data_IF_979778571497
#
_entry.id   IF_979778571497
#
_cell.length_a   1.000
_cell.length_b   1.000
_cell.length_c   1.000
_cell.angle_alpha   90.00
_cell.angle_beta   90.00
_cell.angle_gamma   90.00
#
_symmetry.space_group_name_H-M   'P 1'
#
loop_
_entity.id
_entity.type
_entity.pdbx_description
1 polymer ?
#
# COMPACT_ATOMS: atom_id res chain seq x y z
N UNK A 1 2.11 7.33 24.29
CA UNK A 1 3.16 7.51 23.42
C UNK A 1 2.27 7.07 22.00
N UNK A 2 1.52 6.46 21.70
CA UNK A 2 0.85 6.34 20.39
C UNK A 2 0.40 7.28 19.48
N UNK A 3 -0.73 8.51 20.59
CA UNK A 3 -1.36 9.52 20.81
C UNK A 3 -0.53 10.37 19.52
N UNK A 4 0.66 10.57 20.67
CA UNK A 4 1.83 11.68 19.71
C UNK A 4 2.30 11.38 18.33
N UNK A 5 2.23 10.26 18.43
CA UNK A 5 2.67 9.66 16.80
C UNK A 5 1.53 10.29 15.96
N UNK A 6 0.70 9.57 15.96
CA UNK A 6 -0.61 9.85 14.98
C UNK A 6 -0.74 11.07 15.22
N UNK A 7 -0.42 12.07 15.67
CA UNK A 7 -1.21 13.66 15.66
C UNK A 7 0.13 13.66 14.79
N UNK A 8 1.34 13.55 15.00
CA UNK A 8 2.82 14.35 14.23
C UNK A 8 2.58 13.44 12.79
N UNK A 9 1.87 12.39 12.54
CA UNK A 9 1.71 11.99 11.45
C UNK A 9 0.66 12.86 10.08
N UNK A 10 -0.11 12.95 11.40
CA UNK A 10 -1.61 14.11 10.43
C UNK A 10 -1.01 15.10 10.47
N UNK A 11 -0.03 16.02 11.29
CA UNK A 11 0.01 16.58 10.99
C UNK A 11 1.34 17.07 9.94
N UNK A 12 2.06 16.18 9.10
CA UNK A 12 3.09 16.05 8.39
C UNK A 12 2.12 15.24 7.06
N UNK A 13 1.49 14.91 6.92
CA UNK A 13 -0.19 14.65 5.85
C UNK A 13 -0.64 16.50 5.46
N UNK A 14 -1.27 16.62 6.30
CA UNK A 14 -1.56 18.11 6.36
C UNK A 14 -1.12 19.32 7.61
N UNK A 15 -0.18 19.86 6.82
CA UNK A 15 0.49 20.83 7.73
C UNK A 15 -0.53 21.83 8.41
N UNK A 16 -1.18 22.82 7.25
CA UNK A 16 -2.02 24.00 7.51
C UNK A 16 -3.35 23.19 7.90
N UNK A 17 -3.84 23.45 8.54
CA UNK A 17 -5.50 23.01 9.48
C UNK A 17 -6.16 23.72 8.69
N UNK A 18 -7.23 23.52 7.70
CA UNK A 18 -7.91 24.14 6.46
C UNK A 18 -9.17 23.07 6.34
N UNK A 19 -10.22 23.81 6.19
CA UNK A 19 -12.14 23.29 6.18
C UNK A 19 -12.03 22.91 4.50
N UNK A 20 -11.28 23.36 3.46
CA UNK A 20 -11.25 23.87 2.45
C UNK A 20 -10.15 22.49 2.13
N UNK A 21 -9.38 21.93 2.68
CA UNK A 21 -8.36 20.68 2.86
C UNK A 21 -9.25 19.44 2.53
N UNK A 22 -9.63 18.91 1.53
CA UNK A 22 -9.93 17.48 2.09
C UNK A 22 -8.86 16.23 1.83
N UNK A 23 -8.80 15.41 2.40
CA UNK A 23 -8.43 14.40 2.70
C UNK A 23 -9.67 13.31 2.80
N UNK A 24 -8.97 12.10 1.09
CA UNK A 24 -9.82 11.08 1.14
C UNK A 24 -8.66 9.84 2.20
N UNK A 25 -9.34 9.02 2.62
CA UNK A 25 -9.54 7.94 3.86
C UNK A 25 -10.03 7.37 3.07
N UNK A 26 -9.93 5.92 2.81
CA UNK A 26 -10.43 4.35 2.02
C UNK A 26 -10.79 3.93 3.71
N UNK A 27 -11.94 3.54 3.60
CA UNK A 27 -12.46 2.52 4.60
C UNK A 27 -12.40 1.27 5.04
N UNK A 28 -10.51 0.87 5.34
CA UNK A 28 -10.29 -0.06 5.85
C UNK A 28 -10.86 -0.80 6.89
N UNK A 29 -11.64 -2.14 7.09
CA UNK A 29 -11.83 -2.40 7.99
C UNK A 29 -11.78 -3.69 8.38
N UNK A 30 -11.28 -4.28 9.48
CA UNK A 30 -11.08 -5.70 9.95
C UNK A 30 -12.18 -6.77 9.70
N UNK A 31 -12.32 -6.91 8.34
CA UNK A 31 -13.69 -8.41 8.49
C UNK A 31 -13.77 -9.15 9.28
N UNK A 32 -14.63 -9.05 10.52
CA UNK A 32 -14.34 -9.76 11.71
C UNK A 32 -15.84 -11.28 10.76
N UNK A 33 -14.77 -12.66 10.93
CA UNK A 33 -15.21 -13.80 10.54
C UNK A 33 -14.61 -14.82 9.33
N UNK A 34 -13.54 -13.74 8.46
CA UNK A 34 -12.59 -14.47 7.93
C UNK A 34 -11.46 -15.47 8.13
N UNK A 35 -11.49 -16.79 8.28
CA UNK A 35 -10.35 -17.04 8.30
C UNK A 35 -9.27 -17.09 7.34
N UNK A 36 -7.83 -16.29 7.79
CA UNK A 36 -6.72 -15.72 6.76
C UNK A 36 -6.88 -14.09 6.69
N UNK A 37 -7.66 -13.25 6.99
CA UNK A 37 -7.46 -11.76 7.39
C UNK A 37 -6.63 -11.40 9.00
N UNK A 38 -5.72 -12.37 9.20
CA UNK A 38 -4.98 -12.05 10.48
C UNK A 38 -4.19 -10.26 9.90
N UNK A 39 -4.04 -9.57 10.86
CA UNK A 39 -3.15 -8.38 10.25
C UNK A 39 -1.79 -8.85 9.66
N UNK A 40 -1.54 -7.75 9.14
CA UNK A 40 -0.46 -8.46 8.33
C UNK A 40 0.84 -8.85 9.67
N UNK A 41 1.38 -10.24 8.85
CA UNK A 41 1.57 -11.61 10.25
C UNK A 41 2.62 -11.02 10.53
N UNK A 42 3.11 -10.83 12.15
CA UNK A 42 3.83 -10.70 12.90
C UNK A 42 3.89 -8.74 13.05
N UNK A 43 2.85 -8.00 12.80
CA UNK A 43 3.40 -6.31 12.82
C UNK A 43 1.86 -6.21 13.83
N UNK A 44 1.67 -5.39 14.71
CA UNK A 44 0.58 -4.55 15.79
C UNK A 44 -0.52 -4.23 14.70
N UNK A 45 -2.05 -4.01 15.00
CA UNK A 45 -2.69 -3.17 14.33
C UNK A 45 -2.51 -1.66 14.26
N UNK A 46 -2.67 -1.38 13.07
CA UNK A 46 -2.57 -0.24 12.44
C UNK A 46 -3.24 0.87 12.84
N UNK A 47 -2.87 2.30 13.43
CA UNK A 47 -4.04 3.08 14.48
C UNK A 47 -4.89 3.27 13.39
N UNK A 48 -5.70 2.62 12.36
CA UNK A 48 -6.67 3.37 11.39
C UNK A 48 -7.22 4.55 11.87
N UNK A 49 -8.23 4.29 13.10
CA UNK A 49 -9.30 4.68 13.43
C UNK A 49 -8.50 5.98 14.44
N UNK A 50 -7.47 6.22 14.79
CA UNK A 50 -6.53 6.72 15.65
C UNK A 50 -6.00 8.36 14.46
N UNK A 51 -5.88 7.87 13.62
CA UNK A 51 -5.12 8.63 12.22
C UNK A 51 -6.31 9.21 11.70
N UNK A 52 -7.58 8.62 11.04
CA UNK A 52 -8.84 8.96 10.73
C UNK A 52 -9.34 10.24 11.88
N UNK A 53 -9.31 10.40 13.17
CA UNK A 53 -9.82 10.99 14.11
C UNK A 53 -9.00 12.40 13.74
N UNK A 54 -7.62 12.31 13.69
CA UNK A 54 -6.45 13.16 13.80
C UNK A 54 -6.41 13.95 12.76
N UNK A 55 -6.73 13.00 11.67
CA UNK A 55 -6.96 14.34 10.29
C UNK A 55 -8.07 14.91 10.05
N UNK A 56 -9.16 14.23 10.83
CA UNK A 56 -10.60 15.23 11.20
C UNK A 56 -10.39 16.36 12.16
N UNK A 57 -9.57 16.67 13.15
CA UNK A 57 -8.99 17.81 13.22
C UNK A 57 -8.24 18.92 12.67
N UNK A 58 -7.95 18.54 11.37
CA UNK A 58 -6.97 19.30 10.45
C UNK A 58 -7.89 19.47 9.69
N UNK A 59 -8.26 18.31 8.86
CA UNK A 59 -8.68 18.43 7.29
C UNK A 59 -10.04 17.77 7.37
N UNK A 60 -10.89 18.52 5.99
CA UNK A 60 -12.45 17.73 5.90
C UNK A 60 -11.91 15.70 5.27
N UNK A 61 -12.33 15.14 6.22
CA UNK A 61 -11.85 13.84 5.71
C UNK A 61 -13.26 13.00 5.32
N UNK A 62 -13.06 12.73 3.70
CA UNK A 62 -13.83 11.86 3.48
C UNK A 62 -13.13 10.09 2.99
N UNK A 63 -14.47 9.30 3.60
CA UNK A 63 -15.04 8.05 3.62
C UNK A 63 -14.66 7.74 2.11
N UNK A 64 -14.17 6.30 1.98
CA UNK A 64 -14.16 5.47 0.13
C UNK A 64 -13.79 4.61 0.41
N UNK A 65 -14.29 3.44 -0.47
CA UNK A 65 -14.47 2.70 -1.27
C UNK A 65 -12.90 2.20 -2.24
N UNK A 66 -12.27 1.40 -1.48
CA UNK A 66 -10.70 1.49 -2.09
C UNK A 66 -11.09 0.83 -3.01
N UNK A 67 -11.99 -0.12 -3.78
CA UNK A 67 -12.03 -1.38 -4.30
C UNK A 67 -11.46 -0.84 -5.91
N UNK A 68 -10.25 -2.29 -5.69
CA UNK A 68 -8.99 -2.30 -6.71
C UNK A 68 -8.12 -1.30 -7.22
N UNK A 69 -8.27 -0.13 -6.22
CA UNK A 69 -7.26 1.28 -6.22
C UNK A 69 -5.95 0.53 -6.61
N UNK A 70 -5.43 -0.53 -5.36
CA UNK A 70 -4.43 -1.38 -6.24
C UNK A 70 -4.14 -2.06 -6.82
N UNK A 71 -4.93 -2.59 -7.65
CA UNK A 71 -5.02 -3.63 -9.14
C UNK A 71 -5.12 -3.16 -10.13
N UNK A 72 -5.83 -1.85 -10.15
CA UNK A 72 -5.82 -1.23 -11.47
C UNK A 72 -4.63 -0.20 -11.85
N UNK A 73 -4.27 -0.22 -12.85
CA UNK A 73 -3.04 0.53 -13.41
C UNK A 73 -3.95 2.08 -13.47
N UNK A 74 -3.42 2.86 -12.50
CA UNK A 74 -3.93 4.88 -12.88
C UNK A 74 -3.76 4.77 -14.26
N UNK A 75 -2.76 4.86 -15.17
CA UNK A 75 -2.62 5.57 -16.45
C UNK A 75 -3.83 4.76 -17.66
N UNK A 76 -3.76 3.08 -17.30
CA UNK A 76 -4.69 2.47 -18.08
C UNK A 76 -6.09 2.17 -17.60
N UNK A 77 -6.10 2.20 -16.48
CA UNK A 77 -7.02 1.43 -15.86
C UNK A 77 -7.43 -0.42 -15.98
N UNK A 78 -6.57 -0.96 -16.47
CA UNK A 78 -6.19 -2.16 -16.74
C UNK A 78 -5.33 -2.91 -15.53
N UNK A 79 -5.79 -4.03 -15.42
CA UNK A 79 -5.18 -5.30 -14.08
C UNK A 79 -4.29 -5.27 -13.92
N UNK A 80 -3.22 -4.93 -12.75
CA UNK A 80 -1.89 -4.90 -12.60
C UNK A 80 -1.38 -6.73 -12.34
N UNK A 81 -0.30 -6.68 -12.96
CA UNK A 81 0.13 -7.92 -12.82
C UNK A 81 1.30 -8.05 -11.55
N UNK A 82 1.56 -9.56 -10.83
CA UNK A 82 2.29 -9.52 -9.83
C UNK A 82 3.92 -10.15 -10.76
N UNK A 83 4.88 -9.37 -9.60
CA UNK A 83 6.10 -9.02 -9.65
C UNK A 83 6.93 -10.16 -9.27
N UNK A 84 7.26 -11.05 -10.06
CA UNK A 84 8.75 -12.01 -9.34
C UNK A 84 9.88 -11.78 -9.96
N UNK A 85 11.02 -11.97 -8.67
CA UNK A 85 12.19 -11.57 -8.64
C UNK A 85 12.72 -13.45 -8.25
N UNK A 86 13.90 -13.35 -8.71
CA UNK A 86 14.67 -14.67 -8.07
C UNK A 86 15.46 -14.24 -6.76
N UNK A 87 15.63 -14.93 -6.02
CA UNK A 87 16.77 -14.98 -5.25
C UNK A 87 17.27 -15.85 -4.47
N UNK A 88 18.37 -15.85 -3.62
CA UNK A 88 19.30 -17.13 -3.17
C UNK A 88 18.30 -17.53 -1.78
N UNK A 89 18.43 -18.57 -2.18
CA UNK A 89 17.57 -18.88 -1.10
C UNK A 89 18.75 -19.98 0.00
N UNK A 90 20.12 -20.45 -0.56
CA UNK A 90 21.04 -20.70 0.28
C UNK A 90 22.33 -19.16 0.14
N UNK A 91 21.86 -18.45 0.71
CA UNK A 91 22.88 -17.28 1.37
C UNK A 91 22.80 -17.83 2.96
N UNK A 92 23.73 -18.81 3.80
CA UNK A 92 23.81 -19.14 4.72
C UNK A 92 24.00 -17.82 5.89
N UNK A 93 23.14 -18.11 6.47
CA UNK A 93 23.15 -16.74 7.89
C UNK A 93 24.45 -16.79 8.45
N UNK A 94 25.53 -15.89 8.65
CA UNK A 94 26.20 -15.49 9.04
C UNK A 94 26.61 -16.56 10.42
N UNK A 95 27.71 -17.52 10.73
CA UNK A 95 27.56 -18.24 11.40
C UNK A 95 28.61 -17.92 12.14
N UNK A 96 28.49 -16.90 13.33
CA UNK A 96 29.42 -17.15 14.44
C UNK A 96 29.72 -17.79 15.11
N UNK A 97 31.05 -18.68 15.43
CA UNK A 97 30.99 -19.01 17.30
C UNK A 97 32.32 -18.67 17.63
N UNK A 98 31.98 -18.19 18.52
CA UNK A 98 32.81 -17.73 19.69
C UNK A 98 33.31 -16.24 19.13
N UNK A 99 32.38 -15.43 18.47
CA UNK A 99 33.10 -14.46 18.25
C UNK A 99 34.07 -14.50 16.21
N UNK A 100 34.24 -15.03 16.13
CA UNK A 100 35.29 -15.52 14.75
C UNK A 100 34.04 -15.38 13.73
N UNK A 101 34.31 -15.23 12.59
CA UNK A 101 33.33 -14.86 11.38
C UNK A 101 33.96 -16.16 10.48
N UNK A 102 33.09 -17.48 10.26
CA UNK A 102 33.40 -18.49 9.42
C UNK A 102 33.72 -17.80 7.81
N UNK A 103 34.89 -18.30 7.23
CA UNK A 103 34.82 -18.39 6.03
C UNK A 103 33.71 -19.16 5.12
N UNK A 104 33.03 -18.63 4.30
CA UNK A 104 32.08 -19.35 3.59
C UNK A 104 32.86 -20.50 2.37
N UNK A 105 32.02 -21.94 2.49
CA UNK A 105 32.20 -22.31 1.69
C UNK A 105 31.41 -22.43 0.67
N UNK A 106 31.35 -22.04 -0.92
CA UNK A 106 30.98 -21.65 -1.71
C UNK A 106 29.59 -22.75 -1.98
N UNK A 107 28.76 -22.71 -1.41
CA UNK A 107 27.52 -23.54 -1.68
C UNK A 107 27.26 -23.42 -2.91
N UNK A 108 26.17 -24.68 -3.23
CA UNK A 108 25.65 -24.57 -4.73
C UNK A 108 24.65 -23.41 -4.31
N UNK A 109 24.03 -22.44 -5.68
CA UNK A 109 23.50 -21.63 -5.35
C UNK A 109 21.69 -21.86 -5.72
N UNK A 110 21.06 -21.82 -4.92
CA UNK A 110 19.41 -22.56 -5.02
C UNK A 110 19.51 -20.84 -5.63
N UNK A 111 18.10 -20.83 -6.44
CA UNK A 111 17.40 -19.73 -6.75
C UNK A 111 15.65 -20.26 -6.57
N UNK A 112 15.49 -19.09 -5.93
CA UNK A 112 13.62 -19.10 -5.41
C UNK A 112 13.10 -17.95 -6.12
N UNK A 113 12.35 -18.11 -6.79
CA UNK A 113 10.70 -16.59 -7.31
C UNK A 113 10.24 -16.45 -6.02
N UNK A 114 10.46 -15.31 -5.99
CA UNK A 114 9.52 -14.59 -4.96
C UNK A 114 8.65 -13.50 -5.67
N UNK A 115 7.49 -13.54 -5.00
CA UNK A 115 6.63 -12.36 -5.22
C UNK A 115 6.90 -11.38 -4.68
N UNK A 116 6.82 -10.20 -5.45
CA UNK A 116 6.64 -8.82 -4.39
C UNK A 116 6.19 -8.14 -4.58
N UNK A 117 5.44 -8.02 -3.35
CA UNK A 117 4.86 -7.69 -2.89
C UNK A 117 4.48 -5.63 -2.70
N UNK A 118 5.44 -4.94 -2.96
CA UNK A 118 5.68 -3.44 -3.16
C UNK A 118 5.41 -3.40 -4.68
N UNK A 119 5.47 -4.37 -5.53
CA UNK A 119 5.59 -3.73 -6.80
C UNK A 119 4.62 -4.39 -8.15
N UNK A 120 4.03 -3.89 -8.73
CA UNK A 120 2.78 -4.24 -9.79
C UNK A 120 3.74 -4.12 -10.68
N UNK A 121 3.17 -4.76 -12.25
CA UNK A 121 3.37 -4.48 -13.32
C UNK A 121 2.16 -4.34 -14.04
N UNK A 122 2.61 -2.88 -15.33
CA UNK A 122 1.01 -2.84 -16.10
C UNK A 122 1.35 -3.68 -17.57
N UNK A 123 1.04 -5.11 -18.19
CA UNK A 123 1.49 -5.62 -19.29
C UNK A 123 0.53 -5.15 -20.59
N UNK A 124 -0.18 -3.38 -20.42
CA UNK A 124 -0.80 -3.28 -21.45
C UNK A 124 -0.25 -2.38 -22.44
N UNK A 125 0.33 -3.01 -23.78
CA UNK A 125 1.35 -2.81 -24.82
C UNK A 125 1.33 -1.07 -24.68
N UNK A 126 0.26 -0.31 -24.63
CA UNK A 126 0.30 1.14 -25.13
C UNK A 126 0.11 1.99 -23.32
N UNK A 127 0.81 1.14 -22.66
CA UNK A 127 1.13 1.81 -21.30
C UNK A 127 2.42 1.90 -20.97
N UNK A 128 2.73 3.24 -20.73
CA UNK A 128 3.87 4.12 -20.70
C UNK A 128 4.14 3.09 -19.30
N UNK A 129 3.26 3.72 -18.55
CA UNK A 129 3.53 2.99 -17.01
C UNK A 129 4.02 1.62 -16.69
N UNK A 130 5.26 0.76 -16.96
CA UNK A 130 5.50 -0.12 -17.03
C UNK A 130 5.49 -1.00 -15.01
N UNK A 131 5.66 -0.24 -14.62
CA UNK A 131 5.65 -0.48 -13.13
C UNK A 131 5.45 0.25 -12.55
N UNK A 132 4.46 -0.13 -11.48
CA UNK A 132 3.77 0.94 -10.21
C UNK A 132 4.82 0.28 -8.54
N UNK A 133 4.83 1.30 -7.79
CA UNK A 133 4.65 0.95 -6.69
C UNK A 133 3.22 1.22 -6.09
N UNK A 134 3.01 -0.52 -5.56
CA UNK A 134 1.52 -0.55 -5.55
C UNK A 134 1.06 0.30 -4.49
N UNK A 135 1.06 1.30 -3.33
CA UNK A 135 1.05 1.99 -2.36
C UNK A 135 0.31 3.34 -3.10
N UNK A 136 1.55 3.90 -3.93
CA UNK A 136 1.27 5.13 -4.83
C UNK A 136 0.55 4.77 -5.68
N UNK A 137 0.27 3.56 -6.36
CA UNK A 137 -0.94 3.60 -7.40
C UNK A 137 -1.81 3.40 -6.75
N UNK A 138 -1.99 3.06 -5.32
CA UNK A 138 -3.39 3.18 -4.92
C UNK A 138 -4.22 4.28 -4.53
N UNK A 139 -3.18 5.22 -4.19
CA UNK A 139 -2.74 6.33 -3.48
C UNK A 139 -3.37 7.51 -4.93
N UNK A 140 -2.98 7.33 -5.52
CA UNK A 140 -3.30 8.23 -6.88
C UNK A 140 -4.82 7.97 -7.21
N UNK A 141 -4.90 7.10 -7.73
CA UNK A 141 -6.46 6.26 -7.76
C UNK A 141 -7.47 6.56 -6.91
N UNK A 142 -7.04 6.29 -5.25
CA UNK A 142 -7.65 7.21 -4.36
C UNK A 142 -8.12 8.80 -4.54
N UNK A 143 -6.71 9.59 -4.65
CA UNK A 143 -7.53 10.68 -5.18
C UNK A 143 -8.26 11.50 -6.49
N UNK A 144 -8.13 10.71 -7.59
CA UNK A 144 -8.64 10.39 -8.69
C UNK A 144 -10.30 9.92 -8.58
N UNK A 145 -11.16 9.17 -7.74
CA UNK A 145 -12.65 9.08 -7.51
C UNK A 145 -13.02 10.02 -6.61
N UNK A 146 -12.56 11.12 -5.81
CA UNK A 146 -13.32 12.15 -4.98
C UNK A 146 -13.58 13.27 -6.05
N UNK A 147 -12.16 13.31 -6.60
CA UNK A 147 -12.31 14.48 -7.58
C UNK A 147 -12.79 14.39 -8.63
N UNK A 148 -12.89 13.48 -9.31
CA UNK A 148 -14.49 12.91 -10.23
C UNK A 148 -15.77 13.38 -9.87
N UNK A 149 -15.90 12.80 -8.48
CA UNK A 149 -16.78 13.40 -8.03
C UNK A 149 -17.31 14.87 -7.53
N UNK A 150 -16.50 15.28 -7.03
CA UNK A 150 -16.46 16.69 -6.92
C UNK A 150 -16.89 17.56 -8.32
N UNK A 151 -15.94 17.05 -9.28
CA UNK A 151 -16.37 18.02 -10.81
C UNK A 151 -17.66 17.28 -11.52
N UNK A 152 -18.72 16.43 -10.93
CA UNK A 152 -19.79 16.31 -10.96
C UNK A 152 -19.82 15.04 -11.96
N UNK A 153 -19.04 14.14 -12.25
CA UNK A 153 -18.68 13.34 -13.20
C UNK A 153 -18.89 12.37 -12.64
N UNK A 154 -19.19 11.83 -10.92
CA UNK A 154 -19.71 10.09 -10.58
C UNK A 154 -18.50 9.24 -10.25
N UNK A 155 -18.79 8.27 -10.00
CA UNK A 155 -17.24 7.24 -9.73
C UNK A 155 -17.08 6.40 -11.22
N UNK A 156 -16.03 6.89 -11.33
CA UNK A 156 -15.25 5.81 -12.59
C UNK A 156 -15.61 4.65 -12.78
N UNK A 157 -15.94 4.16 -13.89
CA UNK A 157 -16.71 2.77 -14.00
C UNK A 157 -15.67 1.78 -14.03
N UNK A 158 -13.86 1.63 -14.12
CA UNK A 158 -13.97 0.91 -13.51
C UNK A 158 -13.39 0.12 -11.99
N UNK A 159 -13.90 1.17 -11.08
CA UNK A 159 -13.50 1.47 -10.09
C UNK A 159 -15.37 0.81 -9.26
N UNK A 160 -16.02 0.87 -10.04
CA UNK A 160 -17.13 0.56 -10.01
C UNK A 160 -17.71 -1.21 -9.14
N UNK A 161 -18.45 -1.02 -8.28
CA UNK A 161 -18.91 -2.67 -7.72
C UNK A 161 -19.45 -3.36 -8.83
N UNK A 162 -19.28 -4.26 -9.36
CA UNK A 162 -20.51 -5.37 -10.55
C UNK A 162 -21.25 -5.65 -9.21
#
# INVERSE_FOLDING_TARGET
MARVAVDEIARRIVPTVSRQTCVAYGDWSRRKGIKGIKGIKGHAPSPVKGLKEALRKRATVVSMDEFRTSKLCLQCHQTLSAVRYSVNTKLPKRKKCKGVVLVRNRAEVEFEDKKCHAVLRCDHENCEARYWDRDVNAAINMVELPKSEVLGRGCMEPFRRS
#
